data_IF_051461729675
#
_entry.id   IF_051461729675
#
_cell.length_a   1.000
_cell.length_b   1.000
_cell.length_c   1.000
_cell.angle_alpha   90.00
_cell.angle_beta   90.00
_cell.angle_gamma   90.00
#
_symmetry.space_group_name_H-M   'P 1'
#
loop_
_entity.id
_entity.type
_entity.pdbx_description
1 polymer ?
#
# COMPACT_ATOMS: atom_id res chain seq x y z
N UNK A 1 10.80 14.89 83.81
CA UNK A 1 11.67 15.57 83.14
C UNK A 1 12.16 14.44 82.25
N UNK A 2 11.65 14.60 81.08
CA UNK A 2 12.77 14.01 79.18
C UNK A 2 12.84 12.73 79.42
N UNK A 3 12.30 12.01 78.57
CA UNK A 3 12.32 11.61 77.29
C UNK A 3 13.54 11.10 77.03
N UNK A 4 13.46 9.60 76.19
CA UNK A 4 13.37 9.44 74.88
C UNK A 4 13.34 7.93 74.53
N UNK A 5 12.89 7.16 74.22
CA UNK A 5 12.68 7.38 72.38
C UNK A 5 13.12 5.97 71.77
N UNK A 6 12.09 4.69 72.10
CA UNK A 6 11.96 3.58 70.82
C UNK A 6 11.65 3.88 69.77
N UNK A 7 12.54 4.06 68.41
CA UNK A 7 11.90 4.20 67.30
C UNK A 7 12.22 2.98 66.07
N UNK A 8 11.49 2.32 65.80
CA UNK A 8 11.38 1.02 65.24
C UNK A 8 11.65 1.51 63.74
N UNK A 9 12.21 1.24 62.89
CA UNK A 9 12.10 1.37 61.53
C UNK A 9 11.09 1.04 60.64
N UNK A 10 10.35 1.62 59.92
CA UNK A 10 9.28 1.28 59.00
C UNK A 10 9.83 1.64 57.70
N UNK A 11 9.26 0.31 56.70
CA UNK A 11 9.85 0.48 55.58
C UNK A 11 9.42 1.08 54.31
N UNK A 12 9.70 1.94 53.78
CA UNK A 12 8.89 2.42 52.78
C UNK A 12 8.71 1.45 51.84
N UNK A 13 7.40 1.31 51.79
CA UNK A 13 6.86 0.73 49.85
C UNK A 13 6.24 2.20 49.31
N UNK A 14 6.98 2.29 48.23
CA UNK A 14 6.24 3.36 47.25
C UNK A 14 5.76 2.58 46.75
N UNK A 15 4.00 3.00 46.67
CA UNK A 15 3.48 2.64 45.93
C UNK A 15 2.73 3.36 44.56
N UNK A 16 3.53 2.60 43.55
CA UNK A 16 2.63 3.64 42.18
C UNK A 16 1.67 3.48 42.12
N UNK A 17 0.53 5.17 42.56
CA UNK A 17 -0.23 4.83 42.00
C UNK A 17 -0.76 5.01 40.64
N UNK A 18 -1.42 4.01 39.96
CA UNK A 18 -1.92 4.43 38.46
C UNK A 18 -3.11 5.00 38.59
N UNK A 19 -2.89 6.42 38.19
CA UNK A 19 -4.07 7.22 38.05
C UNK A 19 -4.86 6.46 36.80
N UNK A 20 -6.20 6.15 36.84
CA UNK A 20 -7.27 5.62 36.33
C UNK A 20 -8.09 7.11 35.86
N UNK A 21 -8.01 7.24 34.78
CA UNK A 21 -8.54 8.08 33.83
C UNK A 21 -10.15 7.96 34.57
N UNK A 22 -10.46 9.12 34.94
CA UNK A 22 -11.69 9.69 35.49
C UNK A 22 -12.78 9.81 34.68
N UNK A 23 -12.89 9.54 33.17
CA UNK A 23 -13.66 10.02 32.64
C UNK A 23 -14.41 8.28 32.71
N UNK A 24 -15.67 8.74 32.92
CA UNK A 24 -17.02 7.46 32.82
C UNK A 24 -16.98 7.33 31.69
N UNK A 25 -16.63 5.71 31.17
CA UNK A 25 -17.28 5.15 29.74
C UNK A 25 -18.43 5.16 29.34
N UNK A 26 -18.63 6.33 28.11
CA UNK A 26 -19.86 6.71 27.91
C UNK A 26 -20.51 5.27 27.31
N UNK A 27 -21.96 4.95 27.58
CA UNK A 27 -22.59 3.74 26.71
C UNK A 27 -22.24 4.21 25.28
N UNK A 28 -22.34 3.21 24.42
CA UNK A 28 -22.02 3.49 22.88
C UNK A 28 -23.09 3.78 22.09
N UNK A 29 -24.26 3.76 23.13
CA UNK A 29 -25.82 4.07 22.26
C UNK A 29 -25.97 5.76 22.67
N UNK A 30 -24.89 6.24 23.04
CA UNK A 30 -25.33 7.44 22.67
C UNK A 30 -24.55 8.63 21.94
N UNK A 31 -24.14 7.33 20.97
CA UNK A 31 -23.52 8.08 19.62
C UNK A 31 -24.91 8.37 18.76
N UNK A 32 -24.66 9.39 18.11
CA UNK A 32 -25.80 9.98 16.94
C UNK A 32 -26.38 8.99 16.44
N UNK A 33 -27.45 8.43 16.12
CA UNK A 33 -27.99 7.41 15.29
C UNK A 33 -29.16 7.86 13.91
N UNK A 34 -27.94 9.01 13.68
CA UNK A 34 -28.71 10.07 12.15
C UNK A 34 -27.46 10.70 12.06
N UNK A 35 -27.34 11.85 10.94
CA UNK A 35 -26.79 10.58 9.65
C UNK A 35 -24.88 11.03 9.65
N UNK A 36 -24.60 10.06 10.02
CA UNK A 36 -23.05 10.21 9.76
C UNK A 36 -23.28 9.45 7.58
N UNK A 37 -22.62 10.33 7.14
CA UNK A 37 -21.93 9.51 6.25
C UNK A 37 -21.12 8.23 6.04
N UNK A 38 -22.42 7.61 5.57
CA UNK A 38 -21.60 6.20 5.43
C UNK A 38 -20.56 6.36 4.92
N UNK A 39 -20.01 5.03 4.97
CA UNK A 39 -18.55 5.19 3.72
C UNK A 39 -18.83 4.67 2.14
N UNK A 40 -19.97 3.84 2.60
CA UNK A 40 -21.06 3.58 1.23
C UNK A 40 -21.39 4.31 0.61
N UNK A 41 -21.93 5.78 1.26
CA UNK A 41 -22.38 6.94 0.73
C UNK A 41 -21.33 7.94 0.32
N UNK A 42 -19.96 7.62 0.59
CA UNK A 42 -19.10 8.38 0.58
C UNK A 42 -18.26 7.84 -1.05
N UNK A 43 -18.36 6.86 -1.08
CA UNK A 43 -17.82 5.86 -2.36
C UNK A 43 -18.54 6.23 -3.74
N UNK A 44 -19.74 6.15 -3.32
CA UNK A 44 -20.40 5.90 -4.70
C UNK A 44 -20.73 7.18 -5.10
N UNK A 45 -20.43 7.65 -6.00
CA UNK A 45 -21.06 8.92 -6.72
C UNK A 45 -22.09 8.71 -7.68
N UNK A 46 -23.73 9.00 -7.92
CA UNK A 46 -24.73 7.87 -8.23
C UNK A 46 -25.12 8.42 -9.07
N UNK A 47 -24.36 9.41 -10.75
CA UNK A 47 -24.52 10.31 -11.35
C UNK A 47 -23.66 9.54 -11.91
N UNK A 48 -22.34 8.94 -11.85
CA UNK A 48 -21.27 8.52 -12.88
C UNK A 48 -21.35 7.25 -13.59
N UNK A 49 -21.61 7.22 -14.80
CA UNK A 49 -21.26 6.48 -15.72
C UNK A 49 -19.89 5.74 -16.07
N UNK A 50 -19.93 4.18 -16.03
CA UNK A 50 -19.06 2.79 -16.13
C UNK A 50 -18.09 4.34 -17.03
N UNK A 51 -16.83 3.35 -17.04
CA UNK A 51 -15.79 4.26 -17.97
C UNK A 51 -14.89 2.95 -19.04
N UNK A 52 -14.67 1.65 -18.39
CA UNK A 52 -14.79 0.70 -18.99
C UNK A 52 -15.23 0.05 -19.50
N UNK A 53 -15.07 -0.18 -20.94
CA UNK A 53 -15.51 -1.18 -21.83
C UNK A 53 -15.12 -2.60 -22.21
N UNK A 54 -15.80 -3.34 -22.56
CA UNK A 54 -15.07 -5.11 -22.95
C UNK A 54 -13.75 -4.61 -23.60
N UNK A 55 -14.01 -3.84 -24.97
CA UNK A 55 -12.89 -3.89 -26.13
C UNK A 55 -11.23 -2.87 -25.02
N UNK A 56 -11.76 -1.53 -24.41
CA UNK A 56 -10.63 -1.54 -23.36
C UNK A 56 -9.75 -2.60 -22.38
N UNK A 57 -10.81 -3.37 -22.23
CA UNK A 57 -10.27 -4.47 -21.02
C UNK A 57 -9.54 -5.29 -21.59
N UNK A 58 -9.91 -5.67 -22.72
CA UNK A 58 -9.11 -6.82 -23.76
C UNK A 58 -7.67 -5.97 -24.30
N UNK A 59 -7.73 -4.53 -24.45
CA UNK A 59 -6.47 -3.57 -25.18
C UNK A 59 -6.04 -3.86 -23.72
N UNK A 60 -6.27 -3.83 -22.54
CA UNK A 60 -5.40 -3.71 -21.31
C UNK A 60 -4.72 -5.01 -20.89
N UNK A 61 -5.00 -6.02 -21.35
CA UNK A 61 -4.88 -7.42 -21.27
C UNK A 61 -4.05 -7.49 -21.94
N UNK A 62 -3.93 -7.51 -23.21
CA UNK A 62 -2.65 -7.08 -24.27
C UNK A 62 -1.21 -6.59 -24.28
N UNK A 63 -1.88 -5.70 -23.50
CA UNK A 63 -0.88 -4.70 -23.21
C UNK A 63 0.08 -5.49 -21.61
N UNK A 64 -0.99 -5.79 -20.84
CA UNK A 64 -0.25 -6.97 -19.43
C UNK A 64 0.19 -8.39 -19.95
N UNK A 65 0.49 -8.42 -21.32
CA UNK A 65 0.19 -9.90 -21.43
C UNK A 65 -0.59 -11.42 -21.24
N UNK A 66 -1.55 -10.74 -20.67
CA UNK A 66 -2.69 -11.60 -20.14
C UNK A 66 -3.76 -12.48 -20.80
N UNK A 67 -3.98 -13.97 -20.77
CA UNK A 67 -4.76 -14.23 -21.33
C UNK A 67 -5.65 -14.07 -20.55
N UNK A 68 -6.96 -13.61 -20.71
CA UNK A 68 -8.30 -13.58 -19.83
C UNK A 68 -9.74 -14.40 -20.34
N UNK A 69 -10.15 -15.52 -20.14
CA UNK A 69 -10.98 -16.14 -19.90
C UNK A 69 -12.30 -15.55 -20.43
N UNK A 70 -13.32 -15.95 -21.37
CA UNK A 70 -14.51 -15.19 -21.61
C UNK A 70 -15.25 -15.25 -20.34
N UNK A 71 -15.19 -16.30 -19.65
CA UNK A 71 -15.82 -16.21 -18.53
C UNK A 71 -15.59 -15.61 -17.54
N UNK A 72 -14.60 -15.10 -17.20
CA UNK A 72 -14.14 -13.96 -16.05
C UNK A 72 -14.25 -13.09 -16.37
N UNK A 73 -14.54 -12.77 -18.26
CA UNK A 73 -14.41 -11.19 -18.75
C UNK A 73 -15.57 -10.30 -17.70
N UNK A 74 -16.91 -10.28 -17.75
CA UNK A 74 -17.58 -9.75 -16.95
C UNK A 74 -17.53 -9.26 -15.40
N UNK A 75 -17.13 -10.52 -14.45
CA UNK A 75 -16.24 -10.01 -13.25
C UNK A 75 -15.54 -8.97 -13.26
N UNK A 76 -14.59 -9.32 -14.36
CA UNK A 76 -12.97 -8.51 -14.09
C UNK A 76 -13.66 -7.01 -14.60
N UNK A 77 -14.62 -7.02 -15.48
CA UNK A 77 -14.76 -5.31 -16.13
C UNK A 77 -15.20 -4.78 -14.61
N UNK A 78 -16.35 -5.28 -13.83
CA UNK A 78 -16.87 -4.98 -12.59
C UNK A 78 -15.43 -4.44 -11.82
N UNK A 79 -14.76 -5.65 -11.32
CA UNK A 79 -13.89 -5.49 -10.12
C UNK A 79 -12.83 -4.27 -10.57
N UNK A 80 -12.39 -4.44 -11.73
CA UNK A 80 -12.01 -3.56 -12.20
C UNK A 80 -12.45 -1.66 -12.21
N UNK A 81 -13.19 -1.49 -13.06
CA UNK A 81 -14.13 -0.31 -12.48
C UNK A 81 -14.51 -0.11 -10.81
N UNK A 82 -14.78 -0.66 -10.12
CA UNK A 82 -14.96 -0.88 -8.64
C UNK A 82 -13.55 0.08 -8.12
N UNK A 83 -12.37 -0.34 -8.85
CA UNK A 83 -11.06 -0.05 -8.28
C UNK A 83 -10.69 1.53 -8.96
N UNK A 84 -10.85 1.59 -10.68
CA UNK A 84 -11.12 3.16 -10.83
C UNK A 84 -11.75 4.13 -10.00
N UNK A 85 -12.82 3.35 -9.68
CA UNK A 85 -13.91 4.76 -9.09
C UNK A 85 -13.44 4.78 -7.96
N UNK A 86 -12.96 3.98 -6.87
CA UNK A 86 -12.39 3.67 -5.93
C UNK A 86 -10.97 5.22 -5.64
N UNK A 87 -10.06 5.16 -7.10
CA UNK A 87 -8.87 5.78 -7.06
C UNK A 87 -9.30 7.16 -7.27
N UNK A 88 -10.46 7.54 -8.03
CA UNK A 88 -10.73 8.99 -8.44
C UNK A 88 -11.04 9.50 -6.82
N UNK A 89 -11.96 8.61 -6.49
CA UNK A 89 -12.28 9.74 -4.75
C UNK A 89 -11.10 9.84 -4.35
N UNK A 90 -9.90 9.09 -4.21
CA UNK A 90 -8.39 9.34 -3.93
C UNK A 90 -8.43 10.85 -4.52
N UNK A 91 -8.18 10.72 -5.78
CA UNK A 91 -7.96 12.02 -6.83
C UNK A 91 -8.75 12.87 -6.16
N UNK A 92 -9.83 13.61 -6.02
CA UNK A 92 -10.81 14.50 -5.51
C UNK A 92 -10.15 15.09 -4.38
N UNK A 93 -10.18 13.90 -3.61
CA UNK A 93 -9.54 14.25 -2.36
C UNK A 93 -7.96 15.27 -2.01
N UNK A 94 -6.90 14.29 -2.95
CA UNK A 94 -5.13 14.32 -3.02
C UNK A 94 -4.92 15.91 -3.48
N UNK A 95 -5.85 16.75 -3.95
CA UNK A 95 -4.86 17.87 -5.17
C UNK A 95 -4.96 19.10 -3.68
N UNK A 96 -3.96 18.22 -3.14
CA UNK A 96 -3.35 19.59 -1.83
C UNK A 96 -2.18 20.58 -3.01
N UNK A 97 -2.35 21.73 -2.84
CA UNK A 97 -1.42 22.88 -3.41
C UNK A 97 0.08 22.17 -3.17
N UNK A 98 0.37 21.75 -1.96
CA UNK A 98 1.87 20.70 -1.88
C UNK A 98 2.20 19.52 -2.46
N UNK A 99 1.68 19.09 -3.30
CA UNK A 99 1.36 17.60 -3.61
C UNK A 99 3.00 17.01 -4.44
N UNK A 100 3.61 18.17 -4.94
CA UNK A 100 5.01 18.39 -5.93
C UNK A 100 6.01 18.48 -4.51
N UNK A 101 5.39 18.33 -2.91
CA UNK A 101 6.36 18.09 -2.26
C UNK A 101 6.64 17.06 -1.69
N UNK A 102 5.58 15.89 -1.87
CA UNK A 102 5.24 14.53 -1.70
C UNK A 102 6.18 13.66 -2.64
N UNK A 103 6.76 14.49 -4.04
CA UNK A 103 7.29 13.55 -4.97
C UNK A 103 8.73 13.72 -4.30
N UNK A 104 8.64 14.95 -4.23
CA UNK A 104 10.34 15.38 -3.71
C UNK A 104 10.76 14.84 -2.05
N UNK A 105 10.16 14.76 -1.16
CA UNK A 105 9.99 14.07 -0.16
C UNK A 105 9.87 12.58 0.21
N UNK A 106 9.73 11.65 -0.86
CA UNK A 106 10.20 10.46 -0.72
C UNK A 106 11.76 10.47 -0.21
N UNK A 107 12.07 10.04 0.55
CA UNK A 107 13.79 9.61 1.40
C UNK A 107 14.75 9.77 1.03
N UNK A 108 14.85 10.79 -0.15
CA UNK A 108 15.39 11.33 -0.75
C UNK A 108 15.49 12.94 0.05
N UNK A 109 14.91 13.32 0.69
CA UNK A 109 14.86 15.31 1.53
C UNK A 109 16.44 15.83 1.95
N UNK A 110 17.27 14.63 1.82
CA UNK A 110 18.42 15.40 1.86
C UNK A 110 19.77 14.47 1.32
N UNK A 111 19.30 14.32 0.45
CA UNK A 111 20.16 13.38 -0.50
C UNK A 111 21.03 13.76 -1.35
N UNK A 112 21.99 14.48 -1.43
CA UNK A 112 23.07 14.89 -2.43
C UNK A 112 23.63 14.19 -3.29
N UNK A 113 22.78 14.28 -4.94
CA UNK A 113 23.21 13.66 -5.85
C UNK A 113 22.96 12.21 -5.62
N UNK A 114 22.48 11.81 -7.25
CA UNK A 114 21.96 10.10 -6.97
C UNK A 114 23.00 9.70 -6.83
N UNK A 115 23.36 8.38 -6.25
CA UNK A 115 24.59 7.91 -6.29
C UNK A 115 25.32 7.17 -7.28
N UNK A 116 26.46 7.77 -7.77
CA UNK A 116 27.03 7.41 -9.12
C UNK A 116 27.62 6.21 -8.76
N UNK A 117 27.49 5.13 -9.84
CA UNK A 117 28.13 3.68 -10.18
C UNK A 117 29.45 4.00 -10.16
N UNK A 118 30.42 3.47 -9.76
CA UNK A 118 31.56 3.78 -10.27
C UNK A 118 32.17 2.85 -11.44
N UNK A 119 33.13 3.41 -12.57
CA UNK A 119 33.31 2.91 -13.72
C UNK A 119 34.41 1.86 -13.78
N UNK A 120 34.14 0.95 -13.01
CA UNK A 120 34.86 -0.66 -12.75
C UNK A 120 34.58 -1.68 -14.19
N UNK A 121 35.70 -2.37 -14.70
CA UNK A 121 35.66 -3.08 -15.01
C UNK A 121 34.92 -4.54 -14.53
N UNK A 122 33.72 -5.15 -14.81
CA UNK A 122 33.57 -6.42 -14.26
C UNK A 122 33.70 -7.82 -15.05
N UNK A 123 34.01 -8.95 -14.57
CA UNK A 123 34.02 -9.92 -15.14
C UNK A 123 32.63 -10.35 -15.69
N UNK A 124 33.08 -11.01 -16.71
CA UNK A 124 31.59 -11.42 -17.56
C UNK A 124 31.91 -12.87 -17.96
N UNK A 125 31.24 -13.08 -19.27
CA UNK A 125 30.53 -15.02 -19.74
C UNK A 125 30.46 -15.78 -18.60
N UNK A 126 29.88 -16.14 -18.10
CA UNK A 126 29.27 -16.88 -17.53
C UNK A 126 27.84 -17.28 -17.67
N UNK A 127 27.81 -18.04 -18.64
CA UNK A 127 26.75 -18.67 -19.33
C UNK A 127 25.82 -19.41 -18.73
N UNK A 128 26.61 -20.29 -17.82
CA UNK A 128 26.17 -21.16 -17.00
C UNK A 128 25.75 -21.27 -16.00
N UNK A 129 26.18 -19.92 -14.97
CA UNK A 129 24.70 -18.93 -14.19
C UNK A 129 24.14 -18.50 -14.94
N UNK A 130 23.94 -17.81 -15.76
CA UNK A 130 23.37 -16.76 -16.23
C UNK A 130 21.71 -17.87 -16.91
N UNK A 131 21.93 -18.88 -17.29
CA UNK A 131 20.96 -19.91 -17.90
C UNK A 131 20.52 -21.05 -17.05
N UNK A 132 20.89 -20.99 -15.47
CA UNK A 132 20.73 -21.63 -14.82
C UNK A 132 19.21 -21.32 -14.19
N UNK A 133 18.56 -20.47 -14.57
CA UNK A 133 16.94 -20.53 -13.90
C UNK A 133 15.82 -20.66 -15.29
N UNK A 134 16.67 -20.82 -16.49
CA UNK A 134 16.20 -20.85 -17.36
C UNK A 134 15.09 -22.00 -17.53
N UNK A 135 14.06 -21.86 -18.47
CA UNK A 135 12.80 -23.60 -18.15
C UNK A 135 13.22 -24.20 -19.28
N UNK A 136 13.85 -23.21 -20.20
CA UNK A 136 14.18 -23.91 -21.75
C UNK A 136 15.51 -23.30 -22.09
N UNK A 137 16.61 -23.92 -22.76
CA UNK A 137 17.92 -23.53 -22.98
C UNK A 137 18.19 -24.43 -24.60
N UNK A 138 18.89 -23.27 -25.33
CA UNK A 138 19.66 -24.35 -26.80
C UNK A 138 20.76 -23.41 -26.26
N UNK A 139 22.14 -24.44 -26.56
CA UNK A 139 23.38 -23.65 -26.31
C UNK A 139 23.39 -22.93 -24.93
N UNK A 140 24.07 -21.67 -25.69
CA UNK A 140 24.60 -20.23 -25.01
C UNK A 140 22.97 -19.69 -24.82
N UNK A 141 21.67 -19.76 -25.34
CA UNK A 141 20.69 -18.92 -25.71
C UNK A 141 19.10 -19.38 -24.76
N UNK A 142 18.69 -18.57 -24.93
CA UNK A 142 17.27 -18.53 -24.27
C UNK A 142 16.14 -18.87 -25.24
N UNK A 143 15.38 -20.40 -25.02
CA UNK A 143 14.66 -20.66 -25.84
C UNK A 143 13.27 -20.25 -25.88
N UNK A 144 12.98 -19.26 -27.00
CA UNK A 144 11.31 -18.84 -26.85
C UNK A 144 10.76 -19.14 -28.20
N UNK A 145 9.26 -19.47 -28.03
CA UNK A 145 8.43 -19.71 -29.11
C UNK A 145 8.62 -18.79 -30.67
N UNK A 146 8.49 -18.95 -31.74
CA UNK A 146 8.93 -17.90 -32.46
C UNK A 146 7.27 -17.71 -32.97
N UNK A 147 6.63 -16.19 -32.73
CA UNK A 147 5.54 -15.75 -32.95
C UNK A 147 5.20 -15.61 -34.49
N UNK A 148 4.67 -16.64 -35.32
CA UNK A 148 4.56 -15.99 -36.70
C UNK A 148 2.89 -15.24 -36.63
N UNK A 149 2.59 -14.06 -36.59
CA UNK A 149 1.75 -12.96 -37.27
C UNK A 149 0.40 -13.50 -38.46
N UNK A 150 -0.21 -13.74 -38.57
CA UNK A 150 -1.05 -13.85 -39.47
C UNK A 150 -1.85 -12.57 -40.31
#
# INVERSE_FOLDING_TARGET
>A
MKSSGVMTMRACHRWIVRSFSTKPLVDVTRAPRVASWSIEDLHRHPDQADVLTRERLENLAELCHLHIPEEKMPTLLKEVEDIIQCTRVIQELTVNANVDDVYAKSDFGQVASAPLRDDAITDGNYPDLVLANASTKHGYYFQVPKVLED
#
